data_IF_086044390927
#
_entry.id   IF_086044390927
#
_cell.length_a   1.000
_cell.length_b   1.000
_cell.length_c   1.000
_cell.angle_alpha   90.00
_cell.angle_beta   90.00
_cell.angle_gamma   90.00
#
_symmetry.space_group_name_H-M   'P 1'
#
loop_
_entity.id
_entity.type
_entity.pdbx_description
1 polymer ?
#
# COMPACT_ATOMS: atom_id res chain seq x y z
N UNK A 1 9.37 15.96 -4.54
CA UNK A 1 10.84 16.02 -4.68
C UNK A 1 11.36 14.57 -4.08
N UNK A 2 11.71 13.71 -5.28
CA UNK A 2 12.52 12.80 -4.51
C UNK A 2 13.12 12.72 -4.01
N UNK A 3 13.50 11.69 -2.08
CA UNK A 3 14.47 11.55 -1.33
C UNK A 3 15.72 10.99 -2.09
N UNK A 4 17.08 10.92 -1.56
CA UNK A 4 17.78 10.19 -1.40
C UNK A 4 17.68 9.06 -0.40
N UNK A 5 17.47 7.48 -0.98
CA UNK A 5 17.46 6.19 -0.26
C UNK A 5 18.45 6.31 0.83
N UNK A 6 19.81 7.05 0.60
CA UNK A 6 21.09 6.76 1.24
C UNK A 6 20.87 7.82 2.41
N UNK A 7 19.77 8.78 2.82
CA UNK A 7 19.44 9.53 3.98
C UNK A 7 18.88 8.75 4.82
N UNK A 8 17.80 8.05 4.35
CA UNK A 8 17.07 7.40 5.13
C UNK A 8 17.75 6.08 6.21
N UNK A 9 18.20 6.36 6.90
CA UNK A 9 18.71 5.10 8.38
C UNK A 9 18.68 3.86 7.76
N UNK A 10 17.44 3.45 7.21
CA UNK A 10 16.86 1.99 6.95
C UNK A 10 17.47 1.33 5.83
N UNK A 11 18.01 2.01 4.74
CA UNK A 11 18.42 1.97 3.61
C UNK A 11 20.14 2.89 2.91
N UNK A 12 20.44 3.15 4.43
CA UNK A 12 21.69 3.70 4.08
C UNK A 12 23.19 2.89 3.56
N UNK A 13 23.04 1.48 4.03
CA UNK A 13 23.99 0.76 3.62
C UNK A 13 23.76 0.10 2.24
N UNK A 14 22.47 0.01 1.98
CA UNK A 14 21.89 -0.53 0.55
C UNK A 14 22.96 -0.35 -0.77
N UNK A 15 23.16 -1.36 -1.80
CA UNK A 15 24.23 -1.25 -2.54
C UNK A 15 22.75 -0.53 -3.87
N UNK A 16 23.62 -0.12 -5.11
CA UNK A 16 23.03 0.48 -6.01
C UNK A 16 21.83 -0.48 -7.10
N UNK A 17 23.17 -1.63 -6.77
CA UNK A 17 22.62 -2.92 -7.21
C UNK A 17 20.98 -3.53 -6.90
N UNK A 18 21.55 -3.99 -5.29
CA UNK A 18 20.29 -3.67 -4.20
C UNK A 18 18.76 -3.11 -4.53
N UNK A 19 19.28 -1.60 -4.54
CA UNK A 19 18.21 -0.40 -5.08
C UNK A 19 17.25 -1.06 -6.19
N UNK A 20 18.33 -1.40 -7.29
CA UNK A 20 17.60 -0.96 -8.61
C UNK A 20 16.62 -2.74 -8.96
N UNK A 21 16.98 -3.45 -8.01
CA UNK A 21 16.53 -4.57 -8.04
C UNK A 21 15.17 -4.75 -7.51
N UNK A 22 14.05 -5.12 -8.73
CA UNK A 22 12.31 -4.85 -8.15
C UNK A 22 12.36 -6.49 -7.20
N UNK A 23 13.25 -7.13 -7.28
CA UNK A 23 12.69 -8.18 -6.12
C UNK A 23 13.32 -7.98 -4.89
N UNK A 24 14.51 -7.17 -4.67
CA UNK A 24 14.87 -6.40 -3.48
C UNK A 24 13.59 -5.21 -2.86
N UNK A 25 13.39 -4.19 -4.03
CA UNK A 25 12.16 -3.52 -3.77
C UNK A 25 10.99 -4.70 -3.09
N UNK A 26 10.21 -5.28 -3.08
CA UNK A 26 9.07 -6.48 -3.23
C UNK A 26 9.64 -6.77 -1.65
N UNK A 27 10.64 -7.47 -1.59
CA UNK A 27 10.84 -8.08 -0.16
C UNK A 27 11.48 -7.14 0.68
N UNK A 28 11.96 -5.93 0.07
CA UNK A 28 11.94 -4.87 1.57
C UNK A 28 11.10 -3.71 2.19
N UNK A 29 9.85 -4.20 1.92
CA UNK A 29 8.31 -3.30 1.59
C UNK A 29 8.29 -2.77 3.44
N UNK A 30 7.79 -1.89 3.58
CA UNK A 30 7.60 -1.53 4.87
C UNK A 30 6.20 -2.07 5.02
N UNK A 31 5.58 -2.67 6.42
CA UNK A 31 4.37 -3.56 6.68
C UNK A 31 4.25 -3.07 8.09
N UNK A 32 4.94 -2.62 8.94
CA UNK A 32 4.89 -2.51 10.14
C UNK A 32 5.15 -0.70 10.54
N UNK A 33 4.23 -0.35 11.62
CA UNK A 33 4.35 0.39 12.40
C UNK A 33 6.01 1.13 12.33
N UNK A 34 6.76 0.44 13.21
CA UNK A 34 7.68 0.45 13.66
C UNK A 34 9.18 0.49 11.93
N UNK A 35 8.22 -0.19 11.41
CA UNK A 35 9.53 0.47 9.67
C UNK A 35 9.00 1.77 8.98
N UNK A 36 7.84 2.45 9.66
CA UNK A 36 6.93 3.28 8.85
C UNK A 36 7.82 4.53 9.38
N UNK A 37 7.58 4.41 10.73
CA UNK A 37 8.10 5.48 11.76
C UNK A 37 9.74 6.07 11.52
N UNK A 38 10.79 5.03 11.20
CA UNK A 38 12.09 5.25 10.46
C UNK A 38 11.97 6.06 9.47
N UNK A 39 11.03 6.59 8.33
CA UNK A 39 10.94 6.93 7.16
C UNK A 39 10.25 8.16 7.10
N UNK A 40 9.14 8.20 7.59
CA UNK A 40 8.24 9.64 8.13
C UNK A 40 7.42 9.62 9.50
N UNK A 41 7.58 10.84 9.32
CA UNK A 41 7.38 11.41 10.91
C UNK A 41 5.65 11.47 10.42
N UNK A 42 5.15 10.64 11.44
CA UNK A 42 3.95 9.99 11.91
C UNK A 42 3.24 10.88 13.29
N UNK A 43 2.09 11.57 13.03
CA UNK A 43 1.50 11.70 14.19
C UNK A 43 0.95 10.91 15.09
N UNK A 44 0.25 10.78 16.42
CA UNK A 44 -0.26 10.13 16.92
C UNK A 44 -1.29 9.18 16.54
N UNK A 45 -2.31 10.22 15.93
CA UNK A 45 -3.30 9.66 15.42
C UNK A 45 -3.34 9.22 13.87
N UNK A 46 -2.36 9.11 13.27
CA UNK A 46 -1.79 7.82 12.47
C UNK A 46 -0.82 6.77 12.56
N UNK A 47 -0.38 7.32 14.06
CA UNK A 47 0.14 5.94 14.42
C UNK A 47 -1.18 4.80 15.11
N UNK A 48 -1.87 5.45 15.69
CA UNK A 48 -3.30 4.65 15.95
C UNK A 48 -4.25 4.25 14.51
N UNK A 49 -4.27 5.10 13.84
CA UNK A 49 -4.50 4.98 12.38
C UNK A 49 -3.91 3.51 12.01
N UNK A 50 -2.64 3.51 11.56
CA UNK A 50 -2.12 2.53 10.87
C UNK A 50 -2.28 0.96 11.97
N UNK A 51 -2.28 1.42 13.28
CA UNK A 51 -2.29 0.01 14.24
C UNK A 51 -3.47 -0.46 14.25
N UNK A 52 -4.73 0.49 14.09
CA UNK A 52 -6.21 -0.52 14.15
C UNK A 52 -6.12 -0.42 12.55
N UNK A 53 -5.62 0.00 11.50
CA UNK A 53 -6.21 -0.28 10.57
C UNK A 53 -5.60 -1.50 9.95
N UNK A 54 -4.29 -1.67 10.31
CA UNK A 54 -3.26 -3.21 10.13
C UNK A 54 -4.01 -4.25 10.79
N UNK A 55 -5.37 -3.91 11.78
CA UNK A 55 -5.71 -5.28 11.99
C UNK A 55 -7.23 -5.94 11.10
N UNK A 56 -7.28 -4.67 10.24
CA UNK A 56 -7.99 -5.23 8.82
C UNK A 56 -7.48 -5.24 7.73
N UNK A 57 -6.22 -4.52 7.50
CA UNK A 57 -5.95 -3.91 5.88
C UNK A 57 -4.58 -4.44 6.03
N UNK A 58 -3.98 -4.97 4.79
CA UNK A 58 -2.40 -5.13 4.76
C UNK A 58 -1.67 -3.75 4.15
N UNK A 59 -1.08 -3.16 4.94
CA UNK A 59 -0.19 -2.25 4.32
C UNK A 59 1.38 -2.79 3.73
N UNK A 60 1.30 -2.21 2.69
CA UNK A 60 2.90 -2.84 1.77
C UNK A 60 3.75 -1.26 1.14
N UNK A 61 4.32 -0.85 1.31
CA UNK A 61 4.91 0.04 0.69
C UNK A 61 6.51 0.04 0.37
N UNK A 62 6.68 0.08 -1.08
CA UNK A 62 8.11 -0.43 -1.18
C UNK A 62 9.30 0.98 -1.04
N UNK A 63 10.22 0.62 -0.54
CA UNK A 63 11.47 1.29 -0.41
C UNK A 63 11.39 2.71 -1.02
N UNK A 64 11.59 2.51 -2.53
CA UNK A 64 11.40 2.92 -3.88
C UNK A 64 10.19 4.61 -3.32
N UNK A 65 9.00 4.01 -3.38
CA UNK A 65 7.77 4.31 -3.00
C UNK A 65 7.70 5.35 -1.98
N UNK A 66 8.45 4.75 -0.76
CA UNK A 66 8.10 5.86 0.27
C UNK A 66 9.48 6.66 0.36
N UNK A 67 10.77 6.92 -0.67
CA UNK A 67 11.05 7.73 -1.12
C UNK A 67 10.55 8.78 -1.51
N UNK A 68 9.57 8.95 -2.30
CA UNK A 68 8.28 9.78 -2.75
C UNK A 68 7.98 10.76 -1.82
N UNK A 69 7.10 10.11 -0.67
CA UNK A 69 7.04 10.75 0.02
C UNK A 69 7.45 11.63 0.83
N UNK A 70 7.10 12.51 0.81
CA UNK A 70 7.67 14.19 1.78
C UNK A 70 7.28 13.96 3.64
N UNK A 71 8.29 13.60 3.81
CA UNK A 71 8.49 13.53 5.43
C UNK A 71 7.39 14.60 6.65
N UNK A 72 7.60 15.39 5.91
CA UNK A 72 7.07 16.62 6.81
C UNK A 72 5.70 17.50 5.98
N UNK A 73 5.53 17.02 5.41
CA UNK A 73 3.94 17.44 4.49
C UNK A 73 2.68 16.41 4.90
N UNK A 74 2.15 16.50 5.50
CA UNK A 74 0.42 15.62 5.94
C UNK A 74 -0.41 15.72 4.72
N UNK A 75 -0.33 16.79 3.72
CA UNK A 75 -1.31 16.48 3.00
C UNK A 75 -0.38 15.93 1.81
N UNK A 76 0.90 15.41 1.93
CA UNK A 76 1.52 14.78 0.49
C UNK A 76 0.52 13.59 -0.52
N UNK A 77 0.12 13.65 -1.37
CA UNK A 77 -0.67 13.05 -2.15
C UNK A 77 0.16 11.74 -2.17
N UNK A 78 1.30 11.27 -1.63
CA UNK A 78 1.62 10.30 -2.21
C UNK A 78 1.46 9.37 -0.35
N UNK A 79 2.17 10.14 0.43
CA UNK A 79 1.53 9.73 1.72
C UNK A 79 0.06 9.70 1.57
N UNK A 80 -0.92 10.15 1.47
CA UNK A 80 -2.35 9.20 0.95
C UNK A 80 -2.38 8.35 0.73
N UNK A 81 -2.22 7.59 -0.10
CA UNK A 81 -2.18 6.42 -1.21
C UNK A 81 -1.13 5.30 -0.37
N UNK A 82 -0.77 5.83 0.31
CA UNK A 82 0.12 4.40 0.88
C UNK A 82 0.12 4.39 2.68
N UNK A 83 -0.34 5.34 3.21
CA UNK A 83 0.02 4.99 4.74
C UNK A 83 -1.77 5.08 5.22
N UNK A 84 -2.02 3.87 5.78
CA UNK A 84 -3.27 3.71 6.36
C UNK A 84 -3.79 5.10 7.33
N UNK A 85 -5.34 5.22 6.98
CA UNK A 85 -5.89 6.51 8.71
C UNK A 85 -6.74 5.32 9.07
N UNK A 86 -7.31 6.15 10.09
CA UNK A 86 -8.11 5.45 10.79
C UNK A 86 -9.29 5.31 10.15
N UNK A 87 -9.86 6.66 9.18
CA UNK A 87 -11.23 6.78 8.47
C UNK A 87 -11.65 5.38 7.34
N UNK A 88 -10.55 4.98 7.03
CA UNK A 88 -10.34 3.44 6.48
C UNK A 88 -11.45 2.59 7.68
N UNK A 89 -11.28 2.23 8.47
CA UNK A 89 -11.97 1.50 9.31
C UNK A 89 -13.27 1.93 9.92
N UNK A 90 -13.83 2.46 9.46
CA UNK A 90 -15.67 3.37 9.32
C UNK A 90 -16.22 2.66 8.22
N UNK A 91 -16.84 1.50 8.28
CA UNK A 91 -18.05 0.87 7.20
C UNK A 91 -19.16 1.72 7.84
N UNK A 92 -19.60 2.29 6.44
CA UNK A 92 -20.59 2.60 5.99
C UNK A 92 -21.61 1.92 5.72
N UNK A 93 -23.09 2.18 6.09
CA UNK A 93 -24.40 1.16 5.40
C UNK A 93 -24.58 0.52 3.76
N UNK A 94 -23.83 1.96 3.26
CA UNK A 94 -23.62 1.67 1.85
C UNK A 94 -22.44 0.70 1.07
N UNK A 95 -21.62 0.53 2.29
CA UNK A 95 -20.50 -0.11 1.68
C UNK A 95 -20.72 -1.63 1.46
N UNK A 96 -20.16 -2.35 0.60
CA UNK A 96 -20.41 -3.78 0.17
C UNK A 96 -18.56 -4.22 -0.09
N UNK A 97 -18.50 -5.74 -0.01
CA UNK A 97 -17.29 -6.18 -0.36
C UNK A 97 -17.13 -6.30 -1.56
N UNK A 98 -18.39 -6.78 -2.18
CA UNK A 98 -18.61 -6.76 -4.05
C UNK A 98 -19.06 -5.86 -4.36
N UNK A 99 -19.00 -4.36 -4.53
CA UNK A 99 -20.46 -3.32 -4.95
C UNK A 99 -19.77 -3.33 -6.46
N UNK A 100 -18.89 -3.99 -7.13
CA UNK A 100 -18.82 -4.01 -9.10
C UNK A 100 -19.33 -5.98 -9.34
N UNK A 101 -19.72 -6.56 -8.05
CA UNK A 101 -20.47 -8.19 -8.63
C UNK A 101 -19.54 -8.93 -9.46
N UNK A 102 -18.23 -8.53 -9.11
CA UNK A 102 -16.46 -9.04 -9.34
C UNK A 102 -17.39 -10.93 -9.07
N UNK A 103 -17.49 -11.32 -8.59
CA UNK A 103 -18.02 -12.68 -7.69
C UNK A 103 -19.07 -13.25 -8.85
N UNK A 104 -20.41 -12.16 -8.79
CA UNK A 104 -21.55 -12.45 -8.81
C UNK A 104 -21.20 -12.83 -10.55
N UNK A 105 -20.48 -12.29 -11.26
CA UNK A 105 -20.18 -12.13 -12.66
C UNK A 105 -19.42 -12.83 -12.74
N UNK A 106 -18.82 -13.78 -12.38
CA UNK A 106 -17.91 -15.03 -12.14
C UNK A 106 -18.23 -16.17 -12.56
N UNK A 107 -18.34 -16.40 -13.97
CA UNK A 107 -18.78 -17.97 -14.12
C UNK A 107 -17.47 -19.54 -13.79
N UNK A 108 -16.17 -18.69 -13.05
CA UNK A 108 -15.16 -19.71 -12.81
C UNK A 108 -14.20 -18.80 -11.62
N UNK A 109 -13.94 -19.29 -10.51
CA UNK A 109 -12.54 -17.98 -9.85
C UNK A 109 -12.10 -17.63 -10.83
N UNK A 110 -11.86 -16.48 -10.53
CA UNK A 110 -10.46 -15.33 -10.71
C UNK A 110 -10.97 -15.32 -12.28
N UNK A 111 -12.22 -15.23 -12.50
CA UNK A 111 -12.40 -15.35 -13.98
C UNK A 111 -13.95 -14.20 -14.69
N UNK A 112 -13.96 -13.15 -14.52
CA UNK A 112 -15.28 -12.13 -14.33
C UNK A 112 -15.47 -12.01 -15.64
N UNK A 113 -16.77 -11.96 -16.31
CA UNK A 113 -17.51 -12.03 -17.58
C UNK A 113 -18.53 -11.14 -17.45
N UNK A 114 -18.40 -10.08 -17.24
CA UNK A 114 -19.60 -9.20 -17.00
C UNK A 114 -20.37 -8.54 -18.76
N UNK A 115 -19.28 -8.08 -19.47
CA UNK A 115 -19.67 -7.65 -20.76
C UNK A 115 -19.63 -8.63 -21.90
N UNK A 116 -20.41 -8.14 -23.02
CA UNK A 116 -20.68 -10.05 -23.91
C UNK A 116 -19.20 -10.15 -24.75
N UNK A 117 -18.29 -8.83 -24.67
CA UNK A 117 -16.94 -8.92 -25.97
C UNK A 117 -15.56 -9.07 -25.03
N UNK A 118 -15.58 -8.63 -23.79
CA UNK A 118 -14.30 -8.82 -23.10
C UNK A 118 -14.35 -9.28 -21.19
N UNK A 119 -13.04 -9.61 -20.60
CA UNK A 119 -13.57 -10.28 -19.72
C UNK A 119 -12.32 -9.68 -18.78
N UNK A 120 -12.22 -10.16 -17.29
CA UNK A 120 -11.27 -9.28 -16.64
C UNK A 120 -10.73 -11.18 -15.94
N UNK A 121 -9.40 -10.74 -15.92
CA UNK A 121 -8.67 -12.47 -15.25
C UNK A 121 -7.39 -12.02 -14.26
N UNK A 122 -7.93 -12.51 -13.20
CA UNK A 122 -7.11 -12.14 -12.12
C UNK A 122 -6.18 -13.15 -11.64
N UNK A 123 -4.79 -12.96 -12.07
CA UNK A 123 -3.69 -13.83 -12.35
C UNK A 123 -2.92 -13.70 -11.08
N UNK A 124 -3.23 -12.85 -10.11
CA UNK A 124 -2.32 -12.28 -9.08
C UNK A 124 -3.02 -11.71 -8.24
N UNK A 125 -3.22 -11.80 -7.07
CA UNK A 125 -3.76 -10.57 -5.41
C UNK A 125 -2.30 -10.31 -5.46
N UNK A 126 -1.19 -9.66 -5.77
CA UNK A 126 -0.01 -9.63 -5.25
C UNK A 126 0.52 -8.27 -5.76
N UNK A 127 0.09 -7.15 -4.92
CA UNK A 127 0.89 -5.85 -5.51
C UNK A 127 2.14 -5.42 -4.72
N UNK A 128 2.51 -4.56 -5.47
CA UNK A 128 3.98 -4.33 -4.71
C UNK A 128 3.83 -2.70 -3.83
N UNK A 129 2.85 -2.08 -3.93
CA UNK A 129 2.36 -1.04 -3.34
C UNK A 129 0.64 -1.61 -3.15
N UNK A 130 0.52 -1.98 -1.75
CA UNK A 130 -0.49 -2.54 -1.15
C UNK A 130 -1.02 -1.16 -0.11
N UNK A 131 -2.37 -1.28 -0.48
CA UNK A 131 -3.16 -0.43 0.92
C UNK A 131 -4.15 -0.84 0.15
N UNK A 132 -4.88 -1.92 1.05
CA UNK A 132 -6.20 -2.58 0.06
C UNK A 132 -7.67 -2.03 1.81
N UNK A 133 -9.04 -1.63 1.15
CA UNK A 133 -9.65 -1.96 1.85
C UNK A 133 -10.61 -3.43 1.03
#
# INVERSE_FOLDING_TARGET
MKRNYKDIALWKDVTEEQWNSWKWQISNRITTLDKLEQVVTLTDDEKNGVYASLKKLKMAITPYHATLIDPNDYNCPIRRQAIPTIDETNISEYDSNDPLHETKDSPVPGFTRRYPDRVLVLITEQCSMKEFV
#
